data_IF_360616048813
#
_entry.id   IF_360616048813
#
_cell.length_a   1.000
_cell.length_b   1.000
_cell.length_c   1.000
_cell.angle_alpha   90.00
_cell.angle_beta   90.00
_cell.angle_gamma   90.00
#
_symmetry.space_group_name_H-M   'P 1'
#
loop_
_entity.id
_entity.type
_entity.pdbx_description
1 polymer ?
#
# COMPACT_ATOMS: atom_id res chain seq x y z
N UNK A 1 37.82 -46.44 59.91
CA UNK A 1 37.33 -44.75 59.72
C UNK A 1 38.34 -43.91 59.29
N UNK A 2 38.32 -43.68 58.15
CA UNK A 2 39.59 -42.97 57.06
C UNK A 2 38.87 -42.51 55.97
N UNK A 3 37.97 -42.54 55.50
CA UNK A 3 37.23 -41.96 54.27
C UNK A 3 36.82 -40.70 54.44
N UNK A 4 36.28 -40.34 55.73
CA UNK A 4 36.07 -39.12 55.44
C UNK A 4 36.71 -38.03 55.61
N UNK A 5 38.38 -38.06 55.92
CA UNK A 5 38.87 -37.13 56.31
C UNK A 5 39.61 -36.26 54.73
N UNK A 6 39.66 -37.38 53.41
CA UNK A 6 40.36 -37.53 52.43
C UNK A 6 39.28 -36.52 51.75
N UNK A 7 37.76 -36.53 51.77
CA UNK A 7 36.52 -35.87 50.79
C UNK A 7 36.44 -34.80 51.49
N UNK A 8 36.59 -34.32 52.71
CA UNK A 8 36.76 -33.39 53.19
C UNK A 8 37.82 -32.20 53.13
N UNK A 9 39.04 -32.80 52.68
CA UNK A 9 40.27 -31.97 52.14
C UNK A 9 39.85 -32.13 50.73
N UNK A 10 39.44 -32.46 49.98
CA UNK A 10 39.83 -32.44 48.11
C UNK A 10 38.19 -31.28 48.48
N UNK A 11 36.77 -31.33 49.18
CA UNK A 11 36.65 -30.33 48.97
C UNK A 11 36.67 -28.68 49.06
N UNK A 12 37.69 -28.60 50.08
CA UNK A 12 38.51 -27.41 50.77
C UNK A 12 39.50 -27.12 49.57
N UNK A 13 39.47 -27.73 48.55
CA UNK A 13 41.07 -27.77 47.60
C UNK A 13 40.36 -26.42 47.03
N UNK A 14 41.18 -25.00 46.85
CA UNK A 14 40.98 -23.74 46.50
C UNK A 14 39.87 -24.23 44.75
N UNK A 15 40.78 -24.37 44.26
CA UNK A 15 40.57 -24.81 42.82
C UNK A 15 38.75 -25.84 43.17
N UNK A 16 38.85 -26.56 43.54
CA UNK A 16 37.54 -27.21 43.38
C UNK A 16 36.04 -26.10 44.41
N UNK A 17 36.55 -25.58 45.11
CA UNK A 17 35.74 -24.29 45.57
C UNK A 17 35.83 -23.43 44.38
N UNK A 18 36.33 -23.16 43.55
CA UNK A 18 36.56 -21.90 42.35
C UNK A 18 35.56 -22.89 41.39
N UNK A 19 35.72 -23.49 41.22
CA UNK A 19 34.86 -24.46 39.91
C UNK A 19 33.63 -24.51 40.02
N UNK A 20 33.78 -25.19 41.34
CA UNK A 20 32.24 -25.47 42.55
C UNK A 20 31.37 -23.85 42.40
N UNK A 21 31.80 -22.85 42.92
CA UNK A 21 31.49 -21.43 42.45
C UNK A 21 31.70 -20.86 41.01
N UNK A 22 31.84 -21.34 40.66
CA UNK A 22 31.75 -20.73 39.49
C UNK A 22 30.41 -21.55 38.34
N UNK A 23 30.42 -23.04 38.42
CA UNK A 23 29.32 -24.01 37.94
C UNK A 23 28.09 -23.50 38.77
N UNK A 24 27.80 -23.26 40.09
CA UNK A 24 26.95 -22.76 41.01
C UNK A 24 26.31 -21.54 40.68
N UNK A 25 27.54 -20.45 40.31
CA UNK A 25 26.86 -19.17 39.84
C UNK A 25 26.67 -19.02 38.20
N UNK A 26 27.55 -19.95 37.56
CA UNK A 26 26.64 -20.25 36.15
C UNK A 26 25.12 -20.68 36.05
N UNK A 27 24.81 -21.78 37.25
CA UNK A 27 23.45 -22.02 37.48
C UNK A 27 22.55 -21.13 37.90
N UNK A 28 22.74 -20.28 38.65
CA UNK A 28 21.83 -19.06 39.63
C UNK A 28 22.01 -18.28 37.73
N UNK A 29 22.64 -18.38 37.25
CA UNK A 29 22.70 -16.59 36.30
C UNK A 29 21.91 -17.33 35.15
N UNK A 30 22.13 -18.23 35.16
CA UNK A 30 20.95 -19.56 33.94
C UNK A 30 19.44 -18.96 34.37
N UNK A 31 18.86 -19.28 35.73
CA UNK A 31 18.09 -19.79 36.11
C UNK A 31 17.58 -17.89 36.11
N UNK A 32 18.21 -17.12 36.30
CA UNK A 32 17.89 -15.92 36.22
C UNK A 32 17.67 -15.81 35.23
N UNK A 33 17.89 -15.88 34.31
CA UNK A 33 18.03 -15.39 32.88
C UNK A 33 16.81 -16.14 32.42
N UNK A 34 16.10 -17.43 32.51
CA UNK A 34 15.07 -18.19 32.29
C UNK A 34 14.04 -17.25 33.11
N UNK A 35 14.04 -17.21 34.38
CA UNK A 35 12.56 -16.14 35.55
C UNK A 35 12.32 -15.09 34.35
N UNK A 36 14.00 -14.01 33.76
CA UNK A 36 13.76 -13.08 33.34
C UNK A 36 12.84 -13.51 32.16
N UNK A 37 13.35 -14.21 31.38
CA UNK A 37 12.77 -14.17 30.15
C UNK A 37 11.14 -14.68 29.77
N UNK A 38 11.33 -16.05 31.04
CA UNK A 38 10.32 -16.94 30.72
C UNK A 38 8.66 -16.29 31.64
N UNK A 39 8.95 -15.44 32.76
CA UNK A 39 8.51 -14.99 33.53
C UNK A 39 8.23 -13.38 33.50
N UNK A 40 9.16 -12.94 33.66
CA UNK A 40 8.91 -11.12 34.08
C UNK A 40 8.24 -10.64 32.95
N UNK A 41 9.32 -10.56 31.82
CA UNK A 41 9.24 -9.83 30.34
C UNK A 41 7.56 -9.88 29.76
N UNK A 42 7.27 -11.49 29.89
CA UNK A 42 5.72 -11.29 29.34
C UNK A 42 4.98 -10.91 30.18
N UNK A 43 5.30 -10.85 31.42
CA UNK A 43 4.23 -10.36 32.65
C UNK A 43 4.12 -8.53 32.41
N UNK A 44 5.77 -8.05 31.87
CA UNK A 44 5.53 -6.46 31.63
C UNK A 44 4.93 -6.25 30.67
N UNK A 45 5.46 -6.77 29.76
CA UNK A 45 5.05 -6.45 27.70
C UNK A 45 4.25 -7.28 27.66
N UNK A 46 2.80 -7.69 28.14
CA UNK A 46 2.20 -8.94 27.65
C UNK A 46 1.81 -9.14 26.14
N UNK A 47 1.72 -7.44 25.60
CA UNK A 47 1.37 -7.20 24.60
C UNK A 47 2.89 -7.85 23.18
N UNK A 48 4.03 -7.95 23.88
CA UNK A 48 5.07 -8.27 23.02
C UNK A 48 5.34 -9.69 23.41
N UNK A 49 4.75 -10.29 24.05
CA UNK A 49 5.25 -11.92 23.68
C UNK A 49 5.49 -12.38 22.92
N UNK A 50 6.78 -13.18 22.73
CA UNK A 50 6.88 -13.73 21.21
C UNK A 50 7.54 -12.50 20.33
N UNK A 51 8.00 -11.84 20.85
CA UNK A 51 8.52 -10.78 19.75
C UNK A 51 9.87 -10.65 19.93
N UNK A 52 10.45 -9.95 18.91
CA UNK A 52 12.04 -9.38 19.11
C UNK A 52 12.31 -8.50 18.64
N UNK A 53 13.49 -7.69 19.00
CA UNK A 53 13.58 -6.16 18.69
C UNK A 53 14.86 -5.70 18.18
N UNK A 54 15.01 -5.16 17.52
CA UNK A 54 16.51 -4.80 16.87
C UNK A 54 16.37 -2.81 17.08
N UNK A 55 17.00 -2.47 17.40
CA UNK A 55 17.54 -1.21 17.86
C UNK A 55 18.94 -0.46 16.66
N UNK A 56 18.01 0.41 15.73
CA UNK A 56 18.47 0.80 14.78
C UNK A 56 18.46 2.21 14.99
N UNK A 57 18.87 2.82 15.18
CA UNK A 57 19.40 4.76 15.12
C UNK A 57 17.90 5.14 16.28
N UNK A 58 17.19 5.96 15.61
CA UNK A 58 15.64 6.81 15.48
C UNK A 58 14.50 5.43 15.76
N UNK A 59 14.85 4.32 15.11
CA UNK A 59 14.16 3.10 14.88
C UNK A 59 14.12 2.24 16.24
N UNK A 60 13.34 1.51 16.29
CA UNK A 60 12.94 0.27 16.93
C UNK A 60 12.25 -0.86 16.13
N UNK A 61 12.84 -1.88 15.79
CA UNK A 61 12.08 -2.65 14.69
C UNK A 61 11.81 -4.13 15.18
N UNK A 62 10.71 -4.50 15.55
CA UNK A 62 9.65 -5.42 16.62
C UNK A 62 9.06 -6.80 15.16
N UNK A 63 9.81 -7.52 15.28
CA UNK A 63 9.32 -8.48 14.46
C UNK A 63 8.68 -9.92 15.79
N UNK A 64 8.02 -10.89 15.50
CA UNK A 64 7.54 -12.08 15.58
C UNK A 64 9.12 -13.12 15.77
N UNK A 65 9.50 -13.79 16.66
CA UNK A 65 10.82 -14.09 16.77
C UNK A 65 11.02 -15.59 15.87
N UNK A 66 9.48 -15.81 15.28
CA UNK A 66 9.89 -17.00 14.19
C UNK A 66 9.57 -16.65 12.88
N UNK A 67 9.53 -14.95 12.50
CA UNK A 67 9.34 -14.34 11.51
C UNK A 67 10.51 -14.34 10.28
N UNK A 68 10.46 -14.90 8.83
CA UNK A 68 11.82 -14.84 8.22
C UNK A 68 11.99 -13.42 7.89
N UNK A 69 11.16 -12.20 8.10
CA UNK A 69 11.62 -11.14 7.44
C UNK A 69 12.37 -10.54 8.36
N UNK A 70 13.16 -10.86 9.75
CA UNK A 70 14.02 -10.91 10.42
C UNK A 70 15.42 -10.56 10.13
N UNK A 71 15.45 -11.29 9.27
CA UNK A 71 17.06 -11.42 8.40
C UNK A 71 17.31 -10.76 7.76
N UNK A 72 16.58 -9.71 7.09
CA UNK A 72 16.20 -8.41 6.28
C UNK A 72 16.01 -7.10 7.51
N UNK A 73 16.45 -7.14 8.18
CA UNK A 73 15.99 -6.24 9.55
C UNK A 73 17.23 -4.82 9.52
N UNK A 74 17.95 -5.33 8.82
CA UNK A 74 19.23 -4.18 8.69
C UNK A 74 19.28 -2.96 6.99
N UNK A 75 18.39 -4.00 6.19
CA UNK A 75 18.07 -3.39 5.02
C UNK A 75 16.98 -2.57 5.14
N UNK A 76 16.13 -2.85 6.09
CA UNK A 76 14.52 -2.10 6.17
C UNK A 76 15.00 -0.61 7.17
N UNK A 77 15.82 -0.96 8.04
CA UNK A 77 16.74 -0.14 9.28
C UNK A 77 17.20 1.58 7.96
N UNK A 78 17.73 0.81 6.94
CA UNK A 78 18.46 1.61 6.11
C UNK A 78 17.13 2.42 5.21
N UNK A 79 16.61 2.12 4.51
CA UNK A 79 15.68 2.13 3.84
C UNK A 79 14.67 3.07 4.62
N UNK A 80 13.97 2.87 5.77
CA UNK A 80 13.17 3.68 7.08
C UNK A 80 13.94 5.21 6.89
N UNK A 81 15.31 5.00 7.69
CA UNK A 81 16.09 5.80 7.73
C UNK A 81 16.24 6.77 6.26
N UNK A 82 16.71 6.40 5.49
CA UNK A 82 16.44 7.09 4.12
C UNK A 82 15.23 8.20 3.86
N UNK A 83 14.21 6.67 3.75
CA UNK A 83 12.48 7.79 3.62
C UNK A 83 12.19 8.85 4.53
N UNK A 84 12.69 8.54 6.17
CA UNK A 84 12.82 9.81 6.87
C UNK A 84 13.09 10.46 6.66
N UNK A 85 14.62 11.13 6.35
CA UNK A 85 15.14 12.36 6.27
C UNK A 85 14.48 12.74 5.02
N UNK A 86 14.37 12.08 3.95
CA UNK A 86 13.59 12.71 2.64
C UNK A 86 11.96 13.29 2.90
N UNK A 87 11.40 12.47 3.75
CA UNK A 87 10.15 12.96 3.69
C UNK A 87 9.75 14.32 4.73
N UNK A 88 10.96 14.23 5.52
CA UNK A 88 11.24 15.64 6.55
C UNK A 88 11.09 16.91 5.89
N UNK A 89 12.36 17.14 4.77
CA UNK A 89 12.56 17.60 3.53
C UNK A 89 11.79 18.27 2.85
N UNK A 90 10.79 17.15 2.19
CA UNK A 90 9.81 17.11 1.30
C UNK A 90 8.86 17.58 2.06
N UNK A 91 8.83 17.54 3.08
CA UNK A 91 7.17 17.41 3.95
C UNK A 91 7.56 19.14 4.52
N UNK A 92 8.90 19.65 4.40
CA UNK A 92 9.26 21.11 5.66
C UNK A 92 8.51 20.75 7.26
N UNK A 93 9.13 19.48 7.90
CA UNK A 93 8.82 19.10 9.05
C UNK A 93 10.01 19.41 9.86
N UNK A 94 10.13 19.69 11.12
CA UNK A 94 10.87 19.71 12.02
C UNK A 94 10.82 18.61 12.52
N UNK A 95 12.14 17.87 12.09
CA UNK A 95 12.62 16.70 13.21
C UNK A 95 11.92 16.54 14.76
N UNK A 96 12.59 17.38 15.29
CA UNK A 96 12.09 17.33 16.66
C UNK A 96 11.00 17.52 17.11
N UNK A 97 9.88 17.23 16.06
CA UNK A 97 8.14 17.47 16.49
C UNK A 97 8.04 15.86 16.34
N UNK A 98 8.50 14.79 15.47
CA UNK A 98 8.75 13.52 15.11
C UNK A 98 9.43 12.22 16.69
N UNK A 99 8.25 12.10 17.37
CA UNK A 99 9.06 11.32 18.37
C UNK A 99 10.23 10.18 18.50
N UNK A 100 10.76 9.88 19.00
CA UNK A 100 11.59 9.28 18.65
C UNK A 100 11.91 8.23 20.00
N UNK A 101 11.97 6.88 20.51
CA UNK A 101 12.58 5.93 19.30
C UNK A 101 10.96 5.85 18.45
N UNK A 102 11.04 5.09 17.17
CA UNK A 102 9.74 5.30 16.08
C UNK A 102 9.67 3.50 16.31
N UNK A 103 8.04 3.17 17.07
CA UNK A 103 8.23 1.62 17.32
C UNK A 103 7.92 1.24 15.81
N UNK A 104 8.48 0.56 15.03
CA UNK A 104 7.83 -0.23 13.98
C UNK A 104 7.60 -1.63 14.06
N UNK A 105 6.70 -2.20 13.82
CA UNK A 105 6.40 -3.60 13.70
C UNK A 105 6.22 -4.44 12.35
N UNK A 106 6.43 -5.06 12.11
CA UNK A 106 6.63 -5.43 10.89
C UNK A 106 6.24 -7.37 11.22
N UNK A 107 5.23 -7.42 10.27
CA UNK A 107 4.04 -8.50 10.25
C UNK A 107 4.09 -9.50 9.03
N UNK A 108 4.11 -10.43 9.14
CA UNK A 108 4.01 -11.57 8.21
C UNK A 108 2.92 -11.81 7.52
N UNK A 109 1.55 -11.45 7.84
CA UNK A 109 0.42 -11.25 6.97
C UNK A 109 -0.63 -10.30 7.68
N UNK A 110 -1.62 -9.67 7.39
CA UNK A 110 -2.80 -9.41 7.66
C UNK A 110 -3.05 -9.77 9.20
N UNK A 111 -3.21 -11.12 9.32
CA UNK A 111 -3.64 -11.91 10.65
C UNK A 111 -2.79 -11.81 11.54
N UNK A 112 -1.45 -11.89 11.83
CA UNK A 112 -0.47 -11.29 12.16
C UNK A 112 -0.47 -10.05 12.79
N UNK A 113 -0.65 -9.26 11.97
CA UNK A 113 -0.96 -7.37 12.20
C UNK A 113 -2.12 -7.27 12.69
N UNK A 114 -3.37 -7.50 12.31
CA UNK A 114 -4.71 -7.57 13.34
C UNK A 114 -4.10 -7.56 14.54
N UNK A 115 -3.57 -9.12 14.87
CA UNK A 115 -3.68 -9.51 16.16
C UNK A 115 -2.14 -8.88 16.95
N UNK A 116 -1.79 -7.96 16.65
CA UNK A 116 -0.44 -7.39 17.17
C UNK A 116 -1.28 -6.11 17.84
N UNK A 117 -2.14 -5.35 16.91
CA UNK A 117 -2.80 -4.61 17.04
C UNK A 117 -4.10 -4.48 17.96
N UNK A 118 -4.28 -5.63 18.22
CA UNK A 118 -5.42 -5.94 18.98
C UNK A 118 -4.73 -5.95 20.75
N UNK A 119 -3.60 -6.49 20.40
CA UNK A 119 -2.87 -6.69 21.63
C UNK A 119 -2.29 -5.42 21.96
N UNK A 120 -1.55 -4.96 21.20
CA UNK A 120 -0.98 -2.94 21.96
C UNK A 120 -2.34 -2.57 21.93
N UNK A 121 -3.28 -2.73 21.84
CA UNK A 121 -5.18 -1.60 21.88
C UNK A 121 -5.52 -2.19 22.77
N UNK A 122 -5.31 -3.16 23.74
CA UNK A 122 -6.26 -3.69 24.59
C UNK A 122 -6.03 -3.36 26.01
N UNK A 123 -7.36 -3.09 26.98
CA UNK A 123 -6.86 -2.69 27.95
C UNK A 123 -5.74 -3.41 28.89
N UNK A 124 -5.44 -4.69 28.73
CA UNK A 124 -4.15 -5.52 29.33
C UNK A 124 -3.05 -4.79 28.92
N UNK A 125 -2.96 -4.05 27.43
CA UNK A 125 -1.48 -3.73 27.38
C UNK A 125 -1.01 -2.68 28.37
N UNK A 126 0.54 -3.01 28.85
CA UNK A 126 1.17 -2.11 29.79
C UNK A 126 1.90 -1.08 29.16
N UNK A 127 2.48 -1.21 27.97
CA UNK A 127 3.64 -0.31 27.24
C UNK A 127 2.56 0.48 26.51
N UNK A 128 2.99 2.13 26.10
CA UNK A 128 3.14 3.43 25.15
C UNK A 128 3.56 3.31 24.40
N UNK A 129 3.68 3.17 23.14
CA UNK A 129 4.12 3.66 21.90
C UNK A 129 3.82 4.62 21.47
N UNK A 130 4.88 5.67 21.55
CA UNK A 130 4.11 6.95 21.20
C UNK A 130 4.52 7.37 19.68
N UNK A 131 5.11 6.86 18.76
CA UNK A 131 5.03 6.74 17.21
C UNK A 131 4.85 5.26 16.40
N UNK A 132 3.85 4.54 16.75
CA UNK A 132 4.27 3.69 16.47
C UNK A 132 3.88 3.44 14.70
N UNK A 133 4.43 2.07 14.02
CA UNK A 133 4.04 2.18 12.71
C UNK A 133 4.03 0.54 12.34
N UNK A 134 2.90 0.15 11.82
CA UNK A 134 2.53 -0.98 11.68
C UNK A 134 3.13 -1.49 9.66
N UNK A 135 3.69 -2.24 9.66
CA UNK A 135 4.16 -2.75 8.63
C UNK A 135 4.00 -4.15 7.68
N UNK A 136 3.86 -4.76 6.59
CA UNK A 136 3.58 -5.99 6.28
C UNK A 136 5.24 -6.41 5.93
N UNK A 137 5.38 -7.66 6.08
CA UNK A 137 7.15 -7.72 5.52
C UNK A 137 6.86 -7.76 3.52
N UNK A 138 7.98 -6.85 2.94
CA UNK A 138 7.95 -6.18 1.56
C UNK A 138 7.17 -5.24 1.71
N UNK A 139 6.36 -4.83 2.36
CA UNK A 139 5.53 -3.38 2.00
C UNK A 139 6.58 -2.16 1.51
N UNK A 140 6.59 -1.49 1.01
CA UNK A 140 7.24 0.16 0.82
C UNK A 140 6.88 0.77 2.11
N UNK A 141 7.94 0.58 3.19
CA UNK A 141 7.61 1.60 4.77
C UNK A 141 7.44 3.45 3.69
N UNK A 142 7.64 4.28 2.99
CA UNK A 142 7.60 5.59 2.49
C UNK A 142 6.16 6.02 2.88
N UNK A 143 5.29 4.96 2.61
CA UNK A 143 3.87 5.50 2.36
C UNK A 143 3.07 6.11 4.37
N UNK A 144 3.62 4.54 4.96
CA UNK A 144 3.25 4.68 6.22
C UNK A 144 4.00 5.75 7.08
N UNK A 145 4.85 5.98 6.31
CA UNK A 145 5.98 6.92 7.75
C UNK A 145 5.61 8.60 7.02
N UNK A 146 5.54 8.63 5.59
CA UNK A 146 4.96 9.90 5.73
C UNK A 146 3.46 9.93 6.12
N UNK A 147 2.91 9.51 6.45
CA UNK A 147 1.52 9.65 7.52
C UNK A 147 1.95 9.94 9.01
N UNK A 148 2.79 9.30 9.66
CA UNK A 148 3.48 9.32 10.30
C UNK A 148 3.95 11.20 10.63
N UNK A 149 4.99 11.20 9.28
CA UNK A 149 5.06 12.34 9.54
C UNK A 149 4.72 14.05 9.63
N UNK A 150 3.59 13.36 8.56
CA UNK A 150 2.34 14.24 8.69
C UNK A 150 1.63 14.37 10.23
N UNK A 151 1.26 12.92 10.80
CA UNK A 151 0.75 13.61 11.81
C UNK A 151 1.26 13.81 12.52
N UNK A 152 2.48 13.98 12.95
CA UNK A 152 3.09 15.00 14.59
C UNK A 152 4.18 15.92 13.87
N UNK A 153 4.00 16.17 12.54
CA UNK A 153 4.57 17.73 12.12
C UNK A 153 3.44 18.72 11.46
N UNK A 154 2.50 18.15 10.87
CA UNK A 154 1.44 19.01 10.65
C UNK A 154 0.31 18.73 11.46
N UNK A 155 -0.30 17.35 12.11
CA UNK A 155 -1.19 17.66 12.94
C UNK A 155 -2.10 16.49 12.22
N UNK A 156 -3.74 16.45 13.08
CA UNK A 156 -4.90 15.83 12.29
C UNK A 156 -5.59 17.11 11.20
N UNK A 157 -5.58 16.18 10.06
CA UNK A 157 -6.48 16.81 8.96
C UNK A 157 -7.82 16.70 8.97
N UNK A 158 -8.72 17.75 9.03
CA UNK A 158 -9.98 17.61 8.29
C UNK A 158 -10.86 17.34 7.12
N UNK A 159 -9.59 17.38 6.51
CA UNK A 159 -9.86 17.17 5.03
C UNK A 159 -9.63 15.32 4.59
N UNK A 160 -9.84 14.66 4.27
CA UNK A 160 -9.33 13.13 3.55
C UNK A 160 -9.05 13.29 2.29
N UNK A 161 -8.97 14.42 1.50
CA UNK A 161 -8.63 14.41 0.03
C UNK A 161 -7.15 15.10 0.25
N UNK A 162 -7.34 16.45 1.09
CA UNK A 162 -5.89 16.52 0.84
C UNK A 162 -4.88 15.83 1.74
N UNK A 163 -5.02 15.01 2.94
CA UNK A 163 -4.93 13.84 3.46
C UNK A 163 -4.27 12.81 2.70
N UNK A 164 -5.13 12.34 2.17
CA UNK A 164 -5.50 10.88 1.27
C UNK A 164 -4.02 11.54 -0.10
N UNK A 165 -4.06 12.37 -0.59
CA UNK A 165 -3.25 13.32 -2.17
C UNK A 165 -2.18 13.46 -0.93
N UNK A 166 -1.88 14.36 -0.20
CA UNK A 166 -0.52 14.84 0.63
C UNK A 166 0.01 13.32 0.74
N UNK A 167 -0.64 12.37 1.18
CA UNK A 167 0.57 11.19 1.84
C UNK A 167 0.99 10.24 0.19
N UNK A 168 -0.26 10.35 -0.67
CA UNK A 168 0.17 9.34 -1.79
C UNK A 168 1.46 10.40 -2.91
N UNK A 169 1.42 11.80 -3.46
CA UNK A 169 2.65 12.19 -2.91
C UNK A 169 3.75 12.37 -2.36
N UNK A 170 3.47 12.35 -1.24
CA UNK A 170 4.97 11.94 -0.39
C UNK A 170 5.47 10.49 -0.61
N UNK A 171 4.37 9.64 -0.75
CA UNK A 171 4.67 8.47 -1.14
C UNK A 171 5.48 8.23 -2.28
N UNK A 172 5.33 9.06 -3.43
CA UNK A 172 5.66 8.68 -5.03
C UNK A 172 5.62 9.97 -5.52
N UNK A 173 6.94 10.89 -5.14
CA UNK A 173 6.90 12.44 -5.06
C UNK A 173 7.71 12.96 -6.61
N UNK A 174 8.03 11.73 -7.75
CA UNK A 174 8.30 11.83 -8.59
C UNK A 174 7.67 11.31 -9.82
N UNK A 175 6.42 10.94 -9.46
CA UNK A 175 4.75 10.41 -10.39
C UNK A 175 4.38 11.94 -10.47
N UNK A 176 4.02 11.60 -11.83
CA UNK A 176 3.19 12.79 -12.29
C UNK A 176 1.21 12.10 -11.72
N UNK A 177 0.78 12.84 -11.04
CA UNK A 177 -0.30 12.20 -10.73
C UNK A 177 -1.48 13.06 -12.09
N UNK A 178 -1.02 14.72 -12.16
CA UNK A 178 -1.52 15.11 -13.37
C UNK A 178 -1.67 14.19 -14.82
N UNK A 179 -0.52 13.37 -15.26
CA UNK A 179 -0.73 12.32 -16.52
C UNK A 179 -1.68 11.46 -15.88
N UNK A 180 -1.74 10.84 -15.22
CA UNK A 180 -2.69 9.35 -14.21
C UNK A 180 -3.52 9.82 -14.38
N UNK A 181 -4.40 10.84 -13.53
CA UNK A 181 -5.95 11.73 -13.83
C UNK A 181 -6.08 12.03 -15.42
N UNK A 182 -5.40 12.46 -16.01
CA UNK A 182 -5.63 13.05 -17.43
C UNK A 182 -5.86 11.55 -18.25
N UNK A 183 -5.05 10.50 -18.22
CA UNK A 183 -5.31 9.06 -19.13
C UNK A 183 -6.48 8.42 -18.12
N UNK A 184 -7.12 8.70 -17.05
CA UNK A 184 -8.02 8.25 -16.57
C UNK A 184 -9.26 8.55 -17.65
N UNK A 185 -10.29 7.53 -18.21
CA UNK A 185 -11.24 7.75 -18.70
C UNK A 185 -12.39 8.51 -18.37
N UNK A 186 -13.04 9.74 -18.74
CA UNK A 186 -13.58 11.11 -18.24
C UNK A 186 -15.11 10.53 -17.74
N UNK A 187 -15.37 9.18 -17.43
CA UNK A 187 -16.43 8.97 -16.67
C UNK A 187 -15.86 8.81 -15.22
N UNK A 188 -14.57 8.47 -15.28
CA UNK A 188 -13.95 7.90 -13.34
C UNK A 188 -13.34 9.51 -13.27
N UNK A 189 -13.27 10.14 -13.52
CA UNK A 189 -12.91 11.63 -13.54
C UNK A 189 -14.11 12.11 -12.58
N UNK A 190 -13.77 12.83 -11.30
CA UNK A 190 -14.99 13.51 -10.11
C UNK A 190 -14.40 15.19 -10.56
N UNK A 191 -15.05 15.92 -10.62
CA UNK A 191 -14.66 17.41 -10.44
C UNK A 191 -14.65 17.51 -9.56
N UNK A 192 -13.48 18.67 -8.59
CA UNK A 192 -13.36 18.92 -6.99
C UNK A 192 -15.00 18.90 -6.13
N UNK A 193 -16.06 19.45 -6.48
CA UNK A 193 -16.97 19.52 -6.19
C UNK A 193 -17.93 18.27 -5.69
N UNK A 194 -17.34 17.14 -6.31
CA UNK A 194 -17.86 15.79 -6.49
C UNK A 194 -17.48 14.91 -5.67
N UNK A 195 -15.48 15.36 -5.75
CA UNK A 195 -14.60 14.90 -4.85
C UNK A 195 -15.02 15.26 -3.23
N UNK A 196 -15.65 16.44 -3.14
CA UNK A 196 -15.74 17.16 -1.66
C UNK A 196 -17.10 15.90 -1.32
N UNK A 197 -18.07 15.99 -1.74
CA UNK A 197 -19.43 15.33 -1.72
C UNK A 197 -19.11 13.69 -1.62
N UNK A 198 -17.98 12.93 -2.24
CA UNK A 198 -17.84 11.38 -2.08
C UNK A 198 -17.04 11.52 -0.92
N UNK A 199 -15.88 12.73 0.15
CA UNK A 199 -15.69 12.37 1.17
C UNK A 199 -16.67 12.85 2.17
N UNK A 200 -17.08 13.68 1.91
CA UNK A 200 -18.71 13.63 2.73
C UNK A 200 -19.32 12.37 2.85
N UNK A 201 -19.46 11.97 2.14
CA UNK A 201 -20.02 10.54 2.08
C UNK A 201 -19.47 9.22 2.55
N UNK A 202 -17.99 9.75 3.24
CA UNK A 202 -17.23 8.62 3.72
C UNK A 202 -16.56 7.97 2.74
N UNK A 203 -16.47 8.13 1.11
CA UNK A 203 -15.91 7.25 0.25
C UNK A 203 -14.34 8.06 0.47
N UNK A 204 -14.08 8.46 1.34
CA UNK A 204 -12.54 8.66 1.44
C UNK A 204 -12.31 7.58 3.01
N UNK A 205 -11.94 6.67 3.04
CA UNK A 205 -11.90 5.31 4.36
C UNK A 205 -10.70 5.95 4.89
N UNK A 206 -10.52 6.23 6.14
CA UNK A 206 -8.91 6.71 7.14
C UNK A 206 -8.04 5.21 6.59
N UNK A 207 -6.89 5.40 6.68
CA UNK A 207 -6.24 4.62 6.39
C UNK A 207 -5.43 3.37 7.84
N UNK A 208 -5.09 2.60 7.50
CA UNK A 208 -4.67 1.70 9.19
C UNK A 208 -4.07 2.91 9.80
N UNK A 209 -2.89 3.36 9.42
CA UNK A 209 -2.11 4.26 10.24
C UNK A 209 -3.04 5.35 11.30
N UNK A 210 -3.98 6.35 10.45
CA UNK A 210 -5.09 6.64 10.83
C UNK A 210 -5.86 6.16 11.87
N UNK A 211 -6.54 4.80 11.43
CA UNK A 211 -7.38 4.13 12.10
C UNK A 211 -6.73 3.53 14.02
N UNK A 212 -5.29 3.17 13.67
CA UNK A 212 -4.72 2.76 14.75
C UNK A 212 -3.71 3.09 15.36
N UNK A 213 -2.71 4.00 14.66
CA UNK A 213 -1.30 4.18 14.65
C UNK A 213 -1.17 5.11 14.85
N UNK A 214 -1.84 6.16 14.32
CA UNK A 214 -2.08 7.69 14.47
C UNK A 214 -1.64 8.10 15.79
N UNK A 215 -1.13 9.36 16.46
CA UNK A 215 -1.56 10.04 18.05
C UNK A 215 -3.17 10.54 18.13
N UNK A 216 -3.46 10.79 17.31
CA UNK A 216 -5.24 10.59 17.04
C UNK A 216 -6.56 9.54 17.08
N UNK A 217 -5.38 8.43 16.92
CA UNK A 217 -5.93 7.28 17.30
C UNK A 217 -6.81 7.07 18.80
N UNK A 218 -7.65 6.23 18.53
CA UNK A 218 -8.40 5.71 20.02
C UNK A 218 -6.91 4.59 20.97
N UNK A 219 -6.83 4.80 22.09
CA UNK A 219 -5.79 4.17 22.95
C UNK A 219 -6.35 3.01 23.25
N UNK A 220 -7.56 2.26 22.73
CA UNK A 220 -8.06 1.32 22.89
C UNK A 220 -9.31 0.56 21.85
N UNK A 221 -9.40 -0.22 21.16
CA UNK A 221 -10.12 -1.15 20.45
C UNK A 221 -11.50 -0.88 20.90
N UNK A 222 -12.76 -0.50 21.04
CA UNK A 222 -14.17 -0.32 20.99
C UNK A 222 -15.03 -1.68 20.51
N UNK A 223 -15.65 -2.61 20.81
CA UNK A 223 -15.96 -3.53 20.10
C UNK A 223 -16.84 -3.32 18.75
N UNK A 224 -17.18 -2.22 18.84
CA UNK A 224 -18.14 -1.28 17.07
C UNK A 224 -16.96 -1.07 16.12
N UNK A 225 -15.48 -0.81 16.67
CA UNK A 225 -14.16 -0.49 16.38
C UNK A 225 -13.45 -1.98 15.47
N UNK A 226 -14.24 -3.10 16.03
CA UNK A 226 -13.50 -4.13 15.93
C UNK A 226 -14.07 -4.78 14.44
N UNK A 227 -14.86 -4.36 13.76
CA UNK A 227 -15.11 -4.60 12.23
C UNK A 227 -14.05 -4.12 11.35
N UNK A 228 -13.28 -2.36 11.83
CA UNK A 228 -12.44 -2.05 10.90
C UNK A 228 -11.28 -2.55 11.20
N UNK A 229 -10.41 -3.41 12.30
CA UNK A 229 -9.60 -4.55 12.04
C UNK A 229 -9.91 -5.62 11.18
N UNK A 230 -10.96 -6.35 11.26
CA UNK A 230 -11.73 -7.19 10.05
C UNK A 230 -11.76 -6.78 8.71
N UNK A 231 -11.56 -5.89 8.68
CA UNK A 231 -11.64 -5.02 7.05
C UNK A 231 -10.25 -5.08 6.56
N UNK A 232 -9.50 -5.38 7.41
CA UNK A 232 -8.02 -5.01 6.91
C UNK A 232 -7.68 -6.12 5.74
N UNK A 233 -7.47 -5.39 4.65
CA UNK A 233 -7.21 -6.32 3.41
C UNK A 233 -6.10 -5.30 2.66
N UNK A 234 -4.66 -6.07 2.00
CA UNK A 234 -3.74 -5.87 1.05
C UNK A 234 -4.34 -5.34 -0.20
N UNK A 235 -4.89 -4.33 -0.61
CA UNK A 235 -4.74 -3.88 -1.88
C UNK A 235 -4.04 -4.09 -2.90
N UNK A 236 -3.33 -4.92 -3.72
CA UNK A 236 -2.74 -4.88 -4.44
C UNK A 236 -2.87 -4.65 -5.80
N UNK A 237 -4.16 -4.32 -6.23
CA UNK A 237 -5.49 -4.34 -7.61
C UNK A 237 -5.79 -3.21 -7.30
N UNK A 238 -5.85 -2.04 -8.61
CA UNK A 238 -6.38 -0.66 -8.58
C UNK A 238 -7.79 -1.06 -7.88
N UNK A 239 -8.06 -0.80 -6.83
CA UNK A 239 -9.80 -0.57 -6.35
C UNK A 239 -9.98 0.51 -6.59
N UNK A 240 -11.30 1.02 -7.12
CA UNK A 240 -12.22 2.07 -6.91
C UNK A 240 -11.88 3.45 -6.00
N UNK A 241 -11.84 2.44 -5.01
CA UNK A 241 -11.15 3.06 -4.15
C UNK A 241 -9.76 4.06 -3.81
N UNK A 242 -8.82 3.62 -4.74
CA UNK A 242 -7.54 4.34 -4.90
C UNK A 242 -7.50 5.58 -6.57
N UNK A 243 -8.99 5.58 -7.25
CA UNK A 243 -8.99 6.66 -7.72
C UNK A 243 -9.20 7.94 -7.53
N UNK A 244 -10.27 7.72 -6.17
CA UNK A 244 -10.47 8.93 -5.36
C UNK A 244 -9.17 9.43 -5.01
N UNK A 245 -8.47 8.61 -4.41
CA UNK A 245 -7.08 8.99 -3.58
C UNK A 245 -5.85 9.43 -4.91
N UNK A 246 -5.91 9.10 -6.48
CA UNK A 246 -5.15 9.34 -7.58
C UNK A 246 -5.65 10.69 -7.69
N UNK A 247 -7.02 10.71 -7.75
CA UNK A 247 -7.42 12.27 -8.25
C UNK A 247 -6.83 13.50 -6.58
N UNK A 248 -7.11 12.91 -5.60
CA UNK A 248 -6.59 13.90 -4.32
C UNK A 248 -5.31 14.11 -4.31
N UNK A 249 -4.60 13.56 -4.95
CA UNK A 249 -2.91 13.34 -5.71
C UNK A 249 -2.54 14.37 -6.57
N UNK A 250 -3.53 14.35 -7.30
CA UNK A 250 -3.40 15.41 -8.81
C UNK A 250 -4.10 16.97 -8.18
N UNK A 251 -4.99 16.74 -7.66
CA UNK A 251 -5.44 17.91 -7.07
C UNK A 251 -4.47 18.81 -5.73
N UNK A 252 -3.62 17.78 -4.93
CA UNK A 252 -2.68 17.90 -3.96
C UNK A 252 -1.39 18.72 -4.90
N UNK A 253 -1.05 17.79 -5.66
CA UNK A 253 -0.02 18.21 -6.83
C UNK A 253 0.03 19.87 -7.57
N UNK A 254 -1.39 20.23 -8.13
CA UNK A 254 -1.94 21.26 -8.38
C UNK A 254 -1.63 22.68 -7.56
N UNK A 255 -1.99 22.01 -6.27
CA UNK A 255 -1.44 23.38 -5.11
C UNK A 255 -0.23 23.34 -5.27
N UNK A 256 0.39 22.26 -4.89
CA UNK A 256 1.63 22.73 -4.51
C UNK A 256 2.68 23.75 -5.75
N UNK A 257 2.19 23.23 -7.21
CA UNK A 257 2.72 23.76 -8.42
C UNK A 257 2.19 25.18 -8.13
N UNK A 258 0.92 25.29 -7.93
CA UNK A 258 0.52 26.67 -8.55
C UNK A 258 0.20 27.69 -7.23
N UNK A 259 0.51 27.12 -5.46
CA UNK A 259 -0.09 27.96 -4.85
C UNK A 259 1.54 28.04 -3.70
N UNK A 260 2.18 27.75 -3.82
CA UNK A 260 3.47 27.99 -3.42
C UNK A 260 4.29 26.98 -2.98
N UNK A 261 4.36 25.79 -3.52
CA UNK A 261 4.82 24.74 -2.81
C UNK A 261 4.15 24.29 -1.32
N UNK A 262 4.52 22.89 -1.04
CA UNK A 262 4.13 22.25 0.00
C UNK A 262 3.88 22.99 1.44
N UNK A 263 4.40 23.71 1.58
CA UNK A 263 3.58 24.83 2.45
C UNK A 263 2.22 25.42 1.98
N UNK A 264 1.90 25.37 0.90
CA UNK A 264 0.22 25.85 0.81
C UNK A 264 -0.27 24.93 1.04
N UNK A 265 -0.09 23.74 1.24
CA UNK A 265 -0.64 22.76 1.80
C UNK A 265 -1.04 22.47 3.29
N UNK A 266 0.10 22.77 3.79
CA UNK A 266 0.12 22.83 5.07
C UNK A 266 -0.91 23.97 5.84
N UNK A 267 -0.65 24.96 4.95
CA UNK A 267 -1.54 26.17 5.12
C UNK A 267 -3.26 26.03 5.20
N UNK A 268 -3.75 24.94 4.18
CA UNK A 268 -4.87 24.35 4.37
C UNK A 268 -5.31 23.01 5.61
N UNK A 269 -3.97 22.77 6.22
CA UNK A 269 -3.81 21.99 7.02
C UNK A 269 -4.97 22.13 8.96
N UNK A 270 -5.49 21.13 8.97
CA UNK A 270 -5.86 21.20 10.11
C UNK A 270 -7.12 20.75 10.72
N UNK A 271 -7.62 21.56 11.83
CA UNK A 271 -9.48 21.13 11.49
C UNK A 271 -10.27 22.42 10.63
N UNK A 272 -11.67 21.54 10.59
CA UNK A 272 -12.51 21.90 9.51
C UNK A 272 -13.15 21.45 8.21
N UNK A 273 -13.76 21.74 7.14
CA UNK A 273 -14.29 21.21 6.47
C UNK A 273 -13.16 21.38 5.04
N UNK A 274 -13.39 20.50 3.99
CA UNK A 274 -12.33 20.58 2.89
C UNK A 274 -12.46 22.19 2.82
N UNK A 275 -13.67 22.33 2.33
CA UNK A 275 -14.25 24.15 1.50
C UNK A 275 -13.50 24.87 1.97
N UNK A 276 -13.70 24.94 3.70
CA UNK A 276 -12.93 25.55 4.76
C UNK A 276 -11.63 25.83 4.97
N UNK A 277 -10.99 24.72 4.50
CA UNK A 277 -9.43 24.29 4.53
C UNK A 277 -8.78 25.36 3.29
N UNK A 278 -9.67 24.96 2.37
CA UNK A 278 -9.07 25.36 1.13
C UNK A 278 -9.39 26.81 0.55
N UNK A 279 -10.05 27.42 0.97
CA UNK A 279 -10.71 29.40 1.59
C UNK A 279 -9.06 29.63 2.70
N UNK A 280 -8.24 28.50 2.40
CA UNK A 280 -7.14 29.02 3.67
C UNK A 280 -5.87 29.34 2.07
N UNK A 281 -6.03 29.00 1.44
CA UNK A 281 -4.97 29.09 0.25
C UNK A 281 -5.80 30.36 -0.56
N UNK A 282 -6.73 29.65 -1.56
CA UNK A 282 -7.54 30.29 -2.05
C UNK A 282 -9.31 30.42 -2.36
N UNK A 283 -9.90 31.69 -1.76
CA UNK A 283 -11.38 32.04 -1.30
C UNK A 283 -11.85 31.67 -2.64
N UNK A 284 -11.26 31.25 -4.30
CA UNK A 284 -12.59 30.88 -4.77
C UNK A 284 -13.38 29.87 -4.61
N UNK A 285 -14.57 29.73 -5.09
CA UNK A 285 -15.16 28.33 -4.96
C UNK A 285 -14.83 27.45 -5.31
N UNK A 286 -15.24 26.20 -5.05
CA UNK A 286 -14.60 24.65 -5.26
C UNK A 286 -15.04 24.78 -6.94
N UNK A 287 -15.76 25.21 -7.18
CA UNK A 287 -16.13 25.20 -9.07
C UNK A 287 -14.73 25.83 -10.32
N UNK A 288 -14.95 26.82 -9.40
CA UNK A 288 -13.91 27.82 -9.89
C UNK A 288 -12.48 27.17 -9.82
N UNK A 289 -11.98 26.59 -7.95
CA UNK A 289 -10.74 25.97 -8.12
C UNK A 289 -10.88 24.60 -8.87
N UNK A 290 -11.75 23.72 -9.13
CA UNK A 290 -11.80 22.79 -9.87
C UNK A 290 -11.84 22.99 -11.32
N UNK A 291 -12.29 24.12 -12.05
CA UNK A 291 -12.28 23.96 -13.37
C UNK A 291 -10.66 24.25 -13.63
N UNK A 292 -9.72 25.59 -12.56
CA UNK A 292 -8.03 25.75 -12.77
C UNK A 292 -7.68 24.44 -12.55
N UNK A 293 -7.81 23.42 -11.42
CA UNK A 293 -6.84 22.23 -11.31
C UNK A 293 -7.09 22.02 -13.04
N UNK A 294 -8.53 21.59 -13.84
CA UNK A 294 -8.69 20.66 -14.33
C UNK A 294 -8.20 21.37 -15.88
N UNK A 295 -7.83 22.76 -15.95
CA UNK A 295 -7.20 23.14 -17.04
C UNK A 295 -6.12 23.29 -16.86
N UNK A 296 -5.16 23.53 -15.57
CA UNK A 296 -3.85 23.04 -15.99
C UNK A 296 -3.28 21.74 -15.70
N UNK A 297 -3.33 20.91 -14.62
CA UNK A 297 -3.08 19.59 -14.54
C UNK A 297 -3.88 18.99 -15.52
N UNK A 298 -4.31 18.64 -15.90
CA UNK A 298 -5.23 17.92 -16.84
C UNK A 298 -4.46 17.93 -18.02
N UNK A 299 -4.86 19.15 -18.67
CA UNK A 299 -3.68 19.31 -20.21
C UNK A 299 -2.25 19.35 -19.84
N UNK A 300 -1.74 19.88 -18.61
CA UNK A 300 -0.23 19.25 -18.37
C UNK A 300 0.38 17.69 -18.89
N UNK A 301 -0.60 17.02 -17.57
CA UNK A 301 -0.59 15.52 -17.72
C UNK A 301 -0.71 15.17 -19.49
N UNK A 302 -1.70 15.52 -19.69
CA UNK A 302 -1.45 15.04 -21.29
C UNK A 302 -0.13 14.86 -22.00
N UNK A 303 0.99 16.33 -21.66
CA UNK A 303 2.56 16.61 -22.11
C UNK A 303 3.08 15.59 -21.46
N UNK A 304 2.75 14.53 -19.98
CA UNK A 304 3.84 14.01 -19.57
C UNK A 304 4.16 12.89 -20.17
N UNK A 305 5.38 12.32 -20.29
CA UNK A 305 6.39 11.47 -21.07
C UNK A 305 5.39 9.97 -20.65
N UNK A 306 5.17 9.44 -19.58
CA UNK A 306 4.06 8.25 -19.28
C UNK A 306 2.86 8.36 -20.06
N UNK A 307 2.04 9.63 -20.00
CA UNK A 307 0.99 9.92 -20.44
C UNK A 307 0.18 8.82 -21.72
N UNK A 308 0.97 8.11 -22.58
CA UNK A 308 0.68 7.02 -23.80
C UNK A 308 0.58 5.76 -22.91
N UNK A 309 1.72 5.37 -22.34
CA UNK A 309 1.54 4.01 -21.35
C UNK A 309 -0.08 3.96 -20.55
N UNK A 310 0.11 4.99 -19.85
CA UNK A 310 -0.92 5.15 -18.81
C UNK A 310 -2.58 5.34 -19.54
N UNK A 311 -2.82 6.27 -21.00
CA UNK A 311 -4.02 5.73 -21.35
C UNK A 311 -4.75 4.89 -21.84
N UNK A 312 -3.69 4.25 -22.57
CA UNK A 312 -3.52 2.79 -22.95
C UNK A 312 -4.25 1.83 -21.65
N UNK A 313 -3.33 1.70 -20.43
CA UNK A 313 -3.62 1.02 -19.54
C UNK A 313 -4.88 1.35 -18.82
N UNK A 314 -5.34 2.47 -19.12
CA UNK A 314 -6.69 3.10 -18.12
C UNK A 314 -7.69 2.62 -19.02
N UNK A 315 -7.56 2.60 -20.47
CA UNK A 315 -8.37 2.53 -21.52
C UNK A 315 -8.39 0.73 -21.66
N UNK A 316 -7.35 0.09 -20.95
CA UNK A 316 -8.22 -1.53 -21.15
C UNK A 316 -8.70 -1.79 -19.79
N UNK A 317 -7.99 -1.48 -18.70
CA UNK A 317 -8.71 -1.69 -17.45
C UNK A 317 -9.81 -1.46 -17.33
N UNK A 318 -10.75 0.12 -17.94
CA UNK A 318 -11.64 0.53 -18.34
C UNK A 318 -12.39 -0.29 -18.94
N UNK A 319 -12.04 -1.28 -19.86
CA UNK A 319 -13.27 -2.14 -20.48
C UNK A 319 -13.12 -1.60 -22.17
N UNK A 320 -12.43 -0.35 -22.60
CA UNK A 320 -11.65 -0.13 -24.00
C UNK A 320 -11.01 -0.50 -24.52
N UNK A 321 -11.14 -2.00 -24.96
CA UNK A 321 -10.02 -2.45 -25.97
C UNK A 321 -9.58 -2.12 -26.91
N UNK A 322 -10.47 -1.59 -27.53
CA UNK A 322 -10.40 -1.01 -28.93
C UNK A 322 -9.74 0.05 -28.95
N UNK A 323 -10.07 0.85 -28.04
CA UNK A 323 -9.57 2.59 -28.07
C UNK A 323 -8.48 1.99 -27.83
N UNK A 324 -8.04 1.12 -26.61
CA UNK A 324 -6.58 0.69 -26.29
C UNK A 324 -5.87 -0.03 -27.12
N UNK A 325 -6.11 -0.47 -28.15
CA UNK A 325 -5.66 -1.30 -29.18
C UNK A 325 -5.07 -0.10 -29.87
N UNK A 326 -5.91 0.57 -30.60
CA UNK A 326 -5.98 1.76 -31.77
C UNK A 326 -4.40 2.73 -31.01
N UNK A 327 -3.84 2.78 -30.17
CA UNK A 327 -3.51 3.34 -29.21
C UNK A 327 -2.19 3.20 -29.38
N UNK A 328 -2.22 2.08 -28.58
CA UNK A 328 -0.88 1.02 -28.51
C UNK A 328 -0.28 0.51 -29.59
N UNK A 329 -1.25 0.20 -31.21
CA UNK A 329 -0.79 -0.16 -32.19
C UNK A 329 -0.04 0.77 -33.22
N UNK A 330 -0.06 1.88 -32.89
CA UNK A 330 0.97 2.93 -33.60
C UNK A 330 2.25 3.36 -32.97
N UNK A 331 2.54 2.35 -31.79
CA UNK A 331 3.70 2.60 -31.32
C UNK A 331 5.08 1.50 -31.78
N UNK A 332 6.06 2.13 -32.15
CA UNK A 332 7.20 1.78 -32.71
C UNK A 332 7.94 0.90 -31.68
N UNK A 333 7.95 -0.82 -31.67
CA UNK A 333 7.89 -1.54 -30.99
C UNK A 333 9.82 -1.15 -30.25
N UNK A 334 10.34 -0.87 -31.60
CA UNK A 334 12.01 -0.63 -31.04
C UNK A 334 12.25 0.31 -30.05
N UNK A 335 11.15 1.32 -29.75
CA UNK A 335 11.26 2.33 -28.85
C UNK A 335 10.90 1.78 -27.47
N UNK A 336 10.05 0.65 -27.25
CA UNK A 336 8.97 0.51 -26.30
C UNK A 336 9.96 -0.42 -25.03
N UNK A 337 9.77 -0.23 -23.99
CA UNK A 337 10.40 -0.61 -23.01
C UNK A 337 9.16 -2.43 -22.83
N UNK A 338 10.08 -3.08 -21.97
CA UNK A 338 8.77 -4.86 -22.02
C UNK A 338 7.73 -4.45 -21.58
N UNK A 339 7.42 -3.67 -20.42
CA UNK A 339 6.55 -2.98 -19.77
C UNK A 339 4.82 -2.75 -21.05
N UNK A 340 5.74 -1.67 -22.09
CA UNK A 340 4.72 -0.86 -22.71
C UNK A 340 4.73 -2.01 -24.35
N UNK A 341 5.83 -3.28 -24.10
CA UNK A 341 5.12 -4.53 -25.30
C UNK A 341 4.26 -5.59 -24.56
N UNK A 342 3.92 -5.65 -22.79
CA UNK A 342 3.22 -6.37 -22.13
C UNK A 342 2.12 -6.02 -22.61
N UNK A 343 1.86 -4.08 -22.30
CA UNK A 343 0.65 -3.63 -22.24
C UNK A 343 -0.17 -3.97 -24.04
N UNK A 344 0.94 -3.43 -25.13
CA UNK A 344 0.58 -3.80 -26.05
C UNK A 344 -0.02 -4.95 -26.79
N UNK A 345 0.64 -6.09 -26.10
CA UNK A 345 0.36 -7.84 -26.55
C UNK A 345 -1.05 -7.65 -25.99
N UNK A 346 -1.20 -7.40 -24.24
CA UNK A 346 -2.66 -7.32 -23.58
C UNK A 346 -4.18 -6.63 -24.50
N UNK A 347 -3.69 -5.47 -24.99
CA UNK A 347 -4.36 -4.91 -25.83
C UNK A 347 -4.50 -5.67 -27.25
N UNK A 348 -4.16 -6.33 -28.01
CA UNK A 348 -3.72 -7.27 -29.02
C UNK A 348 -4.37 -8.13 -29.04
N UNK A 349 -4.16 -9.09 -27.74
CA UNK A 349 -4.98 -10.24 -27.82
C UNK A 349 -6.73 -9.79 -27.09
N UNK A 350 -6.84 -8.47 -26.46
CA UNK A 350 -8.01 -8.06 -26.44
C UNK A 350 -8.95 -7.94 -27.14
N UNK A 351 -8.39 -7.54 -28.20
CA UNK A 351 -9.20 -7.05 -29.40
C UNK A 351 -8.78 -8.39 -30.39
N UNK A 352 -8.44 -9.80 -30.55
CA UNK A 352 -8.36 -10.53 -31.38
C UNK A 352 -7.12 -10.41 -32.59
N UNK A 353 -6.10 -9.50 -32.27
CA UNK A 353 -5.08 -8.89 -32.97
C UNK A 353 -4.24 -10.04 -33.06
N UNK A 354 -4.55 -11.69 -32.86
CA UNK A 354 -3.47 -12.46 -32.62
C UNK A 354 -1.98 -12.98 -33.17
N UNK A 355 -1.87 -12.30 -34.96
CA UNK A 355 -0.98 -11.83 -35.80
C UNK A 355 -0.06 -11.34 -34.41
N UNK A 356 -0.60 -10.00 -34.22
CA UNK A 356 0.04 -8.58 -33.75
C UNK A 356 0.78 -9.14 -32.87
N UNK A 357 -0.23 -9.85 -31.91
CA UNK A 357 0.54 -10.09 -30.36
C UNK A 357 1.80 -10.99 -30.66
N UNK A 358 1.46 -11.69 -31.64
CA UNK A 358 2.62 -13.01 -31.57
C UNK A 358 3.84 -11.98 -32.14
N UNK A 359 3.33 -11.18 -32.94
CA UNK A 359 4.66 -9.96 -32.88
C UNK A 359 5.28 -9.67 -31.84
N UNK A 360 4.38 -9.14 -31.50
CA UNK A 360 4.95 -7.78 -30.14
C UNK A 360 5.43 -8.88 -29.09
N UNK A 361 5.19 -10.08 -28.62
CA UNK A 361 5.53 -11.52 -28.06
C UNK A 361 6.94 -11.67 -28.51
N UNK A 362 7.53 -11.67 -29.56
CA UNK A 362 8.97 -11.85 -29.81
C UNK A 362 9.60 -11.02 -29.57
N UNK A 363 9.74 -10.21 -29.50
CA UNK A 363 10.48 -8.55 -28.84
C UNK A 363 10.62 -8.71 -27.31
N UNK A 364 9.26 -9.81 -26.51
CA UNK A 364 9.94 -9.48 -25.12
C UNK A 364 10.73 -10.34 -24.88
N UNK A 365 11.67 -9.96 -23.59
CA UNK A 365 13.04 -10.65 -23.35
C UNK A 365 12.26 -12.09 -22.93
N UNK A 366 13.47 -13.17 -22.88
CA UNK A 366 13.08 -14.55 -21.89
C UNK A 366 12.84 -14.06 -20.39
N UNK A 367 11.74 -15.01 -20.09
CA UNK A 367 11.34 -15.06 -18.49
C UNK A 367 9.92 -14.91 -18.17
N UNK A 368 8.99 -14.79 -17.41
CA UNK A 368 7.93 -14.94 -17.07
C UNK A 368 6.84 -14.15 -17.66
N UNK A 369 7.22 -12.72 -17.58
CA UNK A 369 5.93 -12.50 -18.41
C UNK A 369 6.33 -12.81 -19.69
N UNK A 370 6.96 -13.19 -21.16
CA UNK A 370 6.99 -13.73 -22.34
C UNK A 370 6.52 -14.83 -22.18
N UNK A 371 6.58 -15.79 -21.65
CA UNK A 371 6.06 -17.01 -20.94
C UNK A 371 4.57 -17.00 -20.78
N UNK A 372 4.07 -16.14 -19.84
CA UNK A 372 2.57 -15.77 -20.01
C UNK A 372 1.76 -15.22 -20.84
N UNK A 373 2.48 -14.64 -21.60
CA UNK A 373 1.61 -13.53 -22.59
C UNK A 373 1.80 -14.87 -23.68
N UNK A 374 2.81 -15.96 -23.75
CA UNK A 374 2.67 -16.50 -25.08
C UNK A 374 1.59 -17.66 -24.34
N UNK A 375 1.47 -18.35 -23.10
CA UNK A 375 0.21 -19.11 -22.64
C UNK A 375 -0.30 -18.40 -23.37
N UNK A 376 -0.81 -17.13 -22.72
CA UNK A 376 -2.32 -16.21 -23.44
C UNK A 376 -2.91 -16.48 -24.93
N UNK A 377 -2.10 -16.12 -25.68
CA UNK A 377 -1.73 -16.40 -26.69
C UNK A 377 -2.29 -17.61 -27.61
N UNK A 378 -1.74 -18.63 -27.01
CA UNK A 378 -1.65 -20.02 -27.53
C UNK A 378 -3.37 -20.57 -27.08
N UNK A 379 -3.99 -20.11 -25.75
CA UNK A 379 -5.11 -20.32 -25.22
C UNK A 379 -5.84 -19.99 -26.35
N UNK A 380 -5.84 -18.82 -26.78
CA UNK A 380 -6.89 -17.79 -27.63
C UNK A 380 -6.62 -17.99 -28.80
N UNK A 381 -5.30 -18.32 -29.17
CA UNK A 381 -5.42 -18.38 -30.63
C UNK A 381 -6.64 -18.96 -31.98
N UNK A 382 -7.09 -18.36 -32.56
CA UNK A 382 -7.47 -18.84 -33.54
C UNK A 382 -8.99 -18.79 -33.06
N UNK A 383 -9.41 -18.08 -31.77
CA UNK A 383 -11.18 -17.84 -31.43
C UNK A 383 -11.26 -16.74 -31.91
N UNK A 384 -12.60 -16.26 -32.21
CA UNK A 384 -13.29 -15.87 -32.97
C UNK A 384 -14.10 -14.26 -31.87
N UNK A 385 -13.53 -13.00 -32.21
CA UNK A 385 -13.65 -11.97 -31.19
C UNK A 385 -15.52 -11.44 -32.02
N UNK A 386 -16.10 -11.60 -31.28
CA UNK A 386 -17.58 -11.02 -31.46
C UNK A 386 -18.24 -10.53 -30.44
N UNK A 387 -18.60 -8.80 -31.14
CA UNK A 387 -19.46 -8.00 -30.20
C UNK A 387 -21.19 -8.50 -29.79
N UNK A 388 -21.51 -8.60 -28.73
CA UNK A 388 -23.38 -8.41 -28.62
C UNK A 388 -23.42 -7.38 -27.26
N UNK A 389 -24.53 -6.98 -27.46
CA UNK A 389 -25.20 -6.05 -26.70
C UNK A 389 -23.55 -5.01 -25.48
N UNK A 390 -23.12 -4.78 -26.67
CA UNK A 390 -21.93 -4.12 -25.87
C UNK A 390 -20.93 -5.48 -24.97
N UNK A 391 -21.34 -6.31 -24.86
CA UNK A 391 -20.22 -7.67 -24.35
C UNK A 391 -19.46 -8.10 -25.82
N UNK A 392 -17.78 -8.58 -25.57
CA UNK A 392 -17.01 -9.01 -26.05
C UNK A 392 -17.48 -10.25 -25.77
N UNK A 393 -17.25 -11.17 -26.29
CA UNK A 393 -17.29 -12.77 -26.34
C UNK A 393 -16.04 -13.42 -27.21
N UNK A 394 -15.17 -14.04 -26.72
CA UNK A 394 -14.32 -14.65 -27.33
C UNK A 394 -15.03 -16.08 -27.84
N UNK A 395 -15.24 -16.57 -28.69
CA UNK A 395 -15.53 -17.92 -29.13
C UNK A 395 -14.86 -18.79 -29.71
N UNK A 396 -14.08 -19.96 -29.33
CA UNK A 396 -13.55 -21.01 -29.90
C UNK A 396 -13.90 -21.63 -30.65
N UNK A 397 -12.93 -22.18 -31.42
CA UNK A 397 -13.02 -22.36 -32.97
C UNK A 397 -13.66 -23.83 -32.77
N UNK A 398 -13.74 -24.91 -31.43
CA UNK A 398 -14.16 -25.89 -31.14
C UNK A 398 -15.35 -25.84 -31.02
N UNK A 399 -15.90 -24.50 -30.64
CA UNK A 399 -17.77 -24.46 -30.46
C UNK A 399 -18.38 -24.65 -31.89
N UNK A 400 -17.71 -24.20 -33.29
CA UNK A 400 -17.69 -24.27 -34.41
C UNK A 400 -18.15 -25.35 -35.15
N UNK A 401 -17.92 -26.63 -34.35
CA UNK A 401 -18.00 -27.77 -34.50
C UNK A 401 -19.04 -29.17 -34.13
N UNK A 402 -19.24 -28.53 -33.11
CA UNK A 402 -20.49 -28.82 -32.45
C UNK A 402 -22.12 -27.63 -32.24
N UNK A 403 -22.95 -27.92 -33.08
CA UNK A 403 -24.13 -27.12 -33.30
C UNK A 403 -24.63 -26.29 -32.40
N UNK A 404 -24.32 -24.95 -33.00
CA UNK A 404 -24.05 -23.31 -32.23
C UNK A 404 -25.88 -23.67 -31.28
N UNK A 405 -25.39 -23.23 -29.87
CA UNK A 405 -26.26 -23.25 -29.56
C UNK A 405 -27.28 -21.90 -29.98
N UNK A 406 -28.15 -21.37 -30.95
CA UNK A 406 -28.20 -19.67 -31.75
C UNK A 406 -27.94 -19.32 -30.90
N UNK A 407 -26.91 -18.16 -31.21
CA UNK A 407 -26.83 -16.72 -30.67
C UNK A 407 -28.08 -15.94 -29.87
N UNK A 408 -29.36 -16.57 -29.73
CA UNK A 408 -30.12 -16.28 -29.17
C UNK A 408 -29.92 -16.77 -27.36
N UNK A 409 -29.85 -17.83 -27.40
CA UNK A 409 -29.60 -18.44 -26.32
C UNK A 409 -28.81 -18.09 -25.22
N UNK A 410 -27.74 -17.65 -26.01
CA UNK A 410 -26.90 -17.22 -24.94
C UNK A 410 -27.05 -15.72 -24.97
N UNK A 411 -27.78 -15.01 -25.21
CA UNK A 411 -28.27 -13.66 -25.22
C UNK A 411 -29.83 -13.62 -24.46
N UNK A 412 -30.40 -15.02 -24.62
CA UNK A 412 -31.34 -15.17 -23.51
C UNK A 412 -30.84 -15.20 -21.93
N UNK A 413 -29.78 -15.82 -22.03
CA UNK A 413 -29.14 -16.31 -20.83
C UNK A 413 -28.29 -15.29 -19.66
N UNK A 414 -27.91 -14.32 -21.35
CA UNK A 414 -27.79 -12.91 -20.43
C UNK A 414 -29.38 -11.89 -20.03
N UNK A 415 -29.93 -11.81 -20.85
CA UNK A 415 -30.76 -10.85 -20.60
C UNK A 415 -32.02 -11.32 -19.44
N UNK A 416 -31.91 -12.64 -19.27
CA UNK A 416 -32.44 -13.27 -17.81
C UNK A 416 -31.18 -12.63 -16.31
N UNK A 417 -29.61 -12.87 -17.40
CA UNK A 417 -29.06 -12.57 -15.95
C UNK A 417 -28.98 -10.96 -15.73
N UNK A 418 -29.18 -9.85 -16.38
CA UNK A 418 -29.09 -9.08 -16.31
C UNK A 418 -30.60 -8.12 -15.93
N UNK A 419 -32.28 -8.76 -16.22
CA UNK A 419 -32.93 -8.76 -15.41
C UNK A 419 -33.45 -9.39 -14.01
N UNK A 420 -32.25 -10.21 -13.72
CA UNK A 420 -31.86 -10.58 -12.40
C UNK A 420 -31.36 -9.63 -11.67
N UNK A 421 -30.46 -8.85 -12.63
CA UNK A 421 -29.50 -7.75 -11.58
C UNK A 421 -29.96 -6.64 -11.76
N UNK A 422 -31.39 -6.41 -12.48
CA UNK A 422 -31.85 -5.50 -12.20
C UNK A 422 -32.90 -4.72 -10.85
N UNK A 423 -32.97 -5.48 -10.47
CA UNK A 423 -33.23 -5.63 -8.68
C UNK A 423 -32.60 -5.03 -7.87
#
# INVERSE_FOLDING_TARGET
MRVKSLFEKSLRHPVVTLVGGLALGGIAIGIAILILVLIIEPVATPELEGTIYYKEGDFVLRYQKDSPGREDHAALAEVLKQDYEELLDLLDVNPDLVPTPIDVFVHDDVSSMQTSISKRKSPEARSVYLAPLDLLIGEDPRGRLAELVLAFGWGRCGSQILHAGTRLYATEPKRDFHAVVAAMPDRLFLALPELIRAEERGHFPESIYQQFDSPYSPVSIAFSDLRKLFGLSVHGEVSPEDILALEAASFVQFLIETKGGIRAVKQAWGRGSTVNLLNRIDSAPPEELGARWYAVGIEAGRGAPDFPFLSVYYLLGGGFPDAAWTRSSTWHVEDLSQGEITLAVRCALAVGAFTEARTLISHLEEGESKDDMQALLILYEGWTVTEAHGLRVFVSPQIFQENWPEISQIEHGYESMVNRLSL
#
